data_IF_810267802260
#
_entry.id   IF_810267802260
#
_cell.length_a   1.000
_cell.length_b   1.000
_cell.length_c   1.000
_cell.angle_alpha   90.00
_cell.angle_beta   90.00
_cell.angle_gamma   90.00
#
_symmetry.space_group_name_H-M   'P 1'
#
loop_
_entity.id
_entity.type
_entity.pdbx_description
1 polymer ?
#
# COMPACT_ATOMS: atom_id res chain seq x y z
N UNK A 1 9.18 -8.75 -15.58
CA UNK A 1 7.66 -8.58 -16.11
C UNK A 1 7.08 -7.80 -15.03
N UNK A 2 6.84 -6.36 -15.96
CA UNK A 2 5.98 -5.23 -15.64
C UNK A 2 4.39 -5.21 -14.87
N UNK A 3 4.34 -5.67 -13.75
CA UNK A 3 3.38 -5.52 -13.33
C UNK A 3 2.49 -4.60 -12.48
N UNK A 4 3.03 -3.26 -13.22
CA UNK A 4 3.08 -2.05 -11.93
C UNK A 4 1.21 -1.51 -12.31
N UNK A 5 0.71 -1.95 -13.10
CA UNK A 5 -1.12 -1.82 -13.23
C UNK A 5 -1.43 -2.76 -12.75
N UNK A 6 -1.46 -4.30 -13.01
CA UNK A 6 -2.48 -4.83 -12.35
C UNK A 6 -2.20 -5.37 -10.61
N UNK A 7 -0.87 -4.32 -10.27
CA UNK A 7 -0.51 -4.79 -8.97
C UNK A 7 -1.35 -3.30 -8.15
N UNK A 8 -1.29 -2.06 -8.84
CA UNK A 8 -1.77 -1.21 -8.30
C UNK A 8 -3.33 -1.22 -8.27
N UNK A 9 -3.82 -2.38 -9.16
CA UNK A 9 -5.38 -2.16 -9.06
C UNK A 9 -5.72 -2.96 -8.17
N UNK A 10 -4.64 -3.88 -7.42
CA UNK A 10 -5.24 -5.05 -6.49
C UNK A 10 -4.79 -4.08 -5.43
N UNK A 11 -3.76 -3.03 -4.66
CA UNK A 11 -3.92 -2.29 -3.84
C UNK A 11 -5.02 -1.01 -4.00
N UNK A 12 -5.84 -0.70 -5.02
CA UNK A 12 -7.39 -0.17 -5.00
C UNK A 12 -8.35 -1.01 -4.35
N UNK A 13 -8.33 -2.29 -4.57
CA UNK A 13 -9.14 -3.32 -4.29
C UNK A 13 -8.87 -3.28 -3.01
N UNK A 14 -8.25 -3.23 -1.92
CA UNK A 14 -7.75 -3.09 -0.64
C UNK A 14 -8.31 -1.77 0.38
N UNK A 15 -8.69 -0.93 -0.54
CA UNK A 15 -9.04 0.90 0.08
C UNK A 15 -10.18 0.34 -0.32
N UNK A 16 -10.83 -0.42 -0.82
CA UNK A 16 -12.65 -0.80 -1.67
C UNK A 16 -13.06 -1.49 -0.57
N UNK A 17 -12.36 -2.85 -0.78
CA UNK A 17 -12.97 -4.31 -0.45
C UNK A 17 -12.87 -4.35 1.02
N UNK A 18 -10.73 -4.15 1.34
CA UNK A 18 -9.78 -4.68 2.56
C UNK A 18 -9.50 -6.09 1.88
N UNK A 19 -9.24 -6.46 0.83
CA UNK A 19 -8.43 -7.10 0.35
C UNK A 19 -7.97 -6.75 -1.34
N UNK A 20 -6.64 -7.55 -1.81
CA UNK A 20 -5.93 -7.33 -2.56
C UNK A 20 -7.17 -7.79 -4.06
N UNK A 21 -8.14 -8.24 -3.98
CA UNK A 21 -9.37 -8.43 -5.11
C UNK A 21 -10.72 -8.83 -4.13
N UNK A 22 -11.81 -8.60 -5.03
CA UNK A 22 -13.46 -8.97 -4.43
C UNK A 22 -12.97 -10.09 -3.82
N UNK A 23 -14.28 -10.39 -2.92
CA UNK A 23 -14.32 -11.81 -2.27
C UNK A 23 -14.60 -12.95 -2.72
N UNK A 24 -15.09 -12.80 -3.88
CA UNK A 24 -15.38 -13.93 -4.99
C UNK A 24 -14.18 -14.56 -5.83
N UNK A 25 -12.74 -13.51 -5.78
CA UNK A 25 -11.72 -14.07 -6.40
C UNK A 25 -10.34 -13.94 -5.46
N UNK A 26 -10.61 -13.72 -4.51
CA UNK A 26 -9.40 -13.57 -3.15
C UNK A 26 -8.78 -14.74 -3.20
N UNK A 27 -9.19 -16.12 -3.19
CA UNK A 27 -7.86 -17.29 -3.14
C UNK A 27 -7.69 -18.10 -4.06
N UNK A 28 -7.78 -16.98 -5.59
CA UNK A 28 -6.69 -17.48 -6.97
C UNK A 28 -5.43 -17.18 -6.48
N UNK A 29 -4.64 -18.11 -6.91
CA UNK A 29 -3.60 -18.39 -6.97
C UNK A 29 -2.36 -17.03 -6.93
N UNK A 30 -2.98 -15.95 -8.37
CA UNK A 30 -2.42 -14.94 -8.15
C UNK A 30 -2.93 -13.66 -7.18
N UNK A 31 -4.26 -13.97 -7.11
CA UNK A 31 -4.47 -12.75 -5.84
C UNK A 31 -3.79 -13.34 -4.41
N UNK A 32 -3.40 -14.63 -3.76
CA UNK A 32 -2.84 -14.36 -3.04
C UNK A 32 -1.20 -14.40 -3.22
N UNK A 33 -0.81 -14.84 -4.28
CA UNK A 33 1.08 -14.26 -4.69
C UNK A 33 1.06 -12.72 -4.58
N UNK A 34 -0.26 -11.70 -4.66
CA UNK A 34 -0.24 -10.43 -5.16
C UNK A 34 -0.51 -9.99 -3.61
N UNK A 35 -1.34 -10.62 -2.60
CA UNK A 35 -1.47 -10.23 -1.16
C UNK A 35 -0.01 -10.74 -0.58
N UNK A 36 0.68 -11.47 -0.46
CA UNK A 36 1.89 -12.25 -0.10
C UNK A 36 2.93 -11.35 -0.50
N UNK A 37 3.08 -10.96 -1.92
CA UNK A 37 3.61 -9.46 -2.25
C UNK A 37 3.96 -8.17 -1.44
N UNK A 38 2.72 -7.99 -1.64
CA UNK A 38 2.11 -6.90 -0.92
C UNK A 38 2.05 -6.60 0.69
N UNK A 39 2.55 -7.88 1.51
CA UNK A 39 2.48 -7.55 2.79
C UNK A 39 3.95 -8.02 3.05
N UNK A 40 5.16 -8.54 2.05
CA UNK A 40 6.86 -8.54 2.00
C UNK A 40 7.22 -7.27 1.66
N UNK A 41 6.40 -6.18 0.34
CA UNK A 41 6.74 -5.19 0.72
C UNK A 41 6.13 -3.88 1.62
N UNK A 42 5.48 -4.45 2.87
CA UNK A 42 5.18 -3.29 3.92
C UNK A 42 3.72 -2.33 3.25
N UNK A 43 3.14 -2.85 1.85
CA UNK A 43 2.13 -2.12 1.36
C UNK A 43 0.63 -2.55 2.20
N UNK A 44 0.71 -3.31 2.87
CA UNK A 44 -0.46 -3.68 3.04
C UNK A 44 -0.50 -4.43 4.27
N UNK A 45 -1.21 -3.98 5.63
CA UNK A 45 -1.28 -4.82 6.73
C UNK A 45 -2.44 -5.64 7.02
N UNK A 46 -2.74 -6.60 7.35
CA UNK A 46 -3.86 -7.13 8.06
C UNK A 46 -4.15 -5.96 9.46
N UNK A 47 -5.59 -5.87 9.58
CA UNK A 47 -6.49 -4.86 10.51
C UNK A 47 -7.09 -6.14 11.41
N UNK A 48 -6.56 -6.81 12.50
CA UNK A 48 -7.47 -7.58 13.23
C UNK A 48 -8.42 -7.31 13.90
N UNK A 49 -8.83 -6.03 14.22
CA UNK A 49 -10.03 -5.03 14.89
C UNK A 49 -11.27 -5.01 13.55
N UNK A 50 -10.49 -4.68 12.48
CA UNK A 50 -11.32 -5.05 11.11
C UNK A 50 -11.77 -6.47 10.29
N UNK A 51 -10.65 -7.31 10.80
CA UNK A 51 -10.88 -8.59 9.91
C UNK A 51 -10.60 -8.30 8.74
N UNK A 52 -9.89 -7.50 8.30
CA UNK A 52 -9.48 -7.41 6.83
C UNK A 52 -8.16 -6.61 6.31
N UNK A 53 -7.80 -6.59 5.51
CA UNK A 53 -6.36 -5.92 4.77
C UNK A 53 -6.42 -4.46 4.42
N UNK A 54 -5.61 -3.69 5.74
CA UNK A 54 -5.16 -2.18 4.89
C UNK A 54 -4.54 -1.68 4.61
N UNK A 55 -4.38 -0.40 3.63
CA UNK A 55 -3.25 -0.10 3.42
C UNK A 55 -2.35 0.69 4.20
N UNK A 56 -0.89 0.62 4.33
CA UNK A 56 0.29 1.05 4.84
C UNK A 56 0.02 2.44 4.29
N UNK A 57 1.02 3.22 5.30
CA UNK A 57 1.67 4.61 4.17
C UNK A 57 2.19 4.43 3.49
N UNK A 58 3.14 3.29 3.28
CA UNK A 58 4.02 3.37 1.99
C UNK A 58 3.07 2.76 0.90
N UNK A 59 1.86 1.62 1.48
CA UNK A 59 0.83 1.55 0.03
C UNK A 59 0.05 2.87 -0.56
N UNK A 60 -0.27 3.56 0.23
CA UNK A 60 -0.49 4.47 0.37
C UNK A 60 0.48 5.74 -0.90
N UNK A 61 1.16 5.76 0.06
CA UNK A 61 2.16 6.43 -0.95
C UNK A 61 2.54 6.15 -2.31
N UNK A 62 2.55 4.04 -2.86
CA UNK A 62 2.54 3.98 -4.31
C UNK A 62 1.39 4.36 -4.52
N UNK A 63 0.45 4.24 -4.34
CA UNK A 63 -0.94 4.34 -4.83
C UNK A 63 -0.94 5.28 -5.04
N UNK A 64 -0.76 6.42 -4.85
CA UNK A 64 -0.36 8.28 -4.89
C UNK A 64 0.40 8.45 -5.80
N UNK A 65 1.45 7.77 -5.24
CA UNK A 65 3.01 7.84 -6.46
C UNK A 65 2.52 7.95 -7.63
N UNK A 66 1.93 6.73 -7.91
CA UNK A 66 1.50 6.15 -9.09
C UNK A 66 0.37 6.81 -9.74
N UNK A 67 -0.03 7.83 -8.78
CA UNK A 67 -1.60 8.73 -9.43
C UNK A 67 -0.67 10.10 -9.90
N UNK A 68 0.67 10.10 -9.28
CA UNK A 68 0.81 11.92 -9.01
C UNK A 68 2.23 11.71 -10.34
N UNK A 69 1.85 11.96 -11.41
CA UNK A 69 2.92 13.05 -12.55
C UNK A 69 2.64 14.31 -11.90
N UNK A 70 3.83 14.72 -11.37
CA UNK A 70 4.23 16.31 -11.11
C UNK A 70 3.48 16.98 -9.53
N UNK A 71 3.96 16.30 -8.47
CA UNK A 71 3.67 17.07 -7.77
C UNK A 71 4.88 17.08 -6.91
N UNK A 72 5.77 18.50 -6.89
CA UNK A 72 6.63 19.17 -6.25
C UNK A 72 7.31 18.60 -4.48
N UNK A 73 8.36 18.13 -4.83
CA UNK A 73 8.93 17.52 -3.30
C UNK A 73 9.53 19.17 -2.89
N UNK A 74 8.40 19.52 -1.80
CA UNK A 74 8.87 20.89 -1.25
C UNK A 74 9.65 20.18 -0.23
N UNK A 75 11.03 20.67 0.15
CA UNK A 75 11.76 19.42 1.65
C UNK A 75 11.29 20.57 2.48
N UNK A 76 10.59 19.99 3.20
CA UNK A 76 10.80 20.65 4.73
C UNK A 76 11.87 19.75 5.46
N UNK A 77 12.93 20.96 5.47
CA UNK A 77 14.38 20.65 6.13
C UNK A 77 14.28 21.16 7.39
N UNK A 78 14.62 20.41 8.50
CA UNK A 78 14.80 20.80 10.03
C UNK A 78 14.11 20.88 11.20
N UNK A 79 13.95 20.83 11.69
CA UNK A 79 14.65 21.25 12.98
C UNK A 79 15.34 19.72 14.63
N UNK A 80 16.76 19.92 14.41
CA UNK A 80 17.48 19.14 15.44
C UNK A 80 17.58 20.14 16.75
N UNK A 81 16.76 19.24 17.22
CA UNK A 81 17.37 20.16 19.05
C UNK A 81 17.90 19.10 19.73
N UNK A 82 19.18 19.58 19.69
CA UNK A 82 20.03 18.97 20.89
C UNK A 82 19.40 19.71 21.83
N UNK A 83 19.05 18.89 23.53
CA UNK A 83 19.48 19.65 24.28
C UNK A 83 19.57 18.06 25.72
N UNK A 84 20.59 17.52 26.13
CA UNK A 84 20.48 16.92 27.18
C UNK A 84 20.54 18.21 28.73
N UNK A 85 20.21 17.35 29.82
CA UNK A 85 20.93 17.61 30.62
C UNK A 85 21.60 16.74 31.21
#
# INVERSE_FOLDING_TARGET
MTDSAGFLAALRNVEQHGDVAPPAASETPSNVAARHRACLENLIAWDDARGRFVLTATGRTRLTGATRVSATVTTLSAFRRASRP
#
